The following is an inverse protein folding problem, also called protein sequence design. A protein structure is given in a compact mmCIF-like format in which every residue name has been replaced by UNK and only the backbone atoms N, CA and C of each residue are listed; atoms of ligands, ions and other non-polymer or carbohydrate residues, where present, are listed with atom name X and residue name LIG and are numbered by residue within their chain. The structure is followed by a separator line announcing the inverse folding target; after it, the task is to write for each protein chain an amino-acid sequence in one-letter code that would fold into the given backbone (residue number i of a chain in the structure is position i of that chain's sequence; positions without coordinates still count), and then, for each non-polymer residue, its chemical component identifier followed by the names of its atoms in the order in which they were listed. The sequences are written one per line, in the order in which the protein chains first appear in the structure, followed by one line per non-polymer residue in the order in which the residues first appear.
data_IF_173192269065
#
_entry.id   IF_173192269065
#
_cell.length_a   1.000
_cell.length_b   1.000
_cell.length_c   1.000
_cell.angle_alpha   90.00
_cell.angle_beta   90.00
_cell.angle_gamma   90.00
#
_symmetry.space_group_name_H-M   'P 1'
#
loop_
_entity.id
_entity.type
_entity.pdbx_description
1 polymer ?
#
# COMPACT_ATOMS: atom_id res chain seq x y z
N UNK A 1 -62.66 26.38 -34.02
CA UNK A 1 -61.24 26.30 -35.14
C UNK A 1 -60.05 26.33 -34.43
N UNK A 2 -59.19 25.87 -35.09
CA UNK A 2 -59.12 25.10 -36.12
C UNK A 2 -57.79 23.81 -36.10
N UNK A 3 -58.15 22.52 -36.61
CA UNK A 3 -57.03 21.77 -36.76
C UNK A 3 -56.20 22.32 -38.00
N UNK A 4 -54.87 21.78 -38.04
CA UNK A 4 -53.84 22.12 -39.15
C UNK A 4 -52.61 21.21 -38.91
N UNK A 5 -52.71 19.75 -39.69
CA UNK A 5 -51.43 18.41 -39.39
C UNK A 5 -50.59 18.98 -40.46
N UNK A 6 -49.42 19.27 -40.40
CA UNK A 6 -48.73 18.51 -41.71
C UNK A 6 -46.88 18.40 -40.78
N UNK A 7 -46.79 17.01 -40.71
CA UNK A 7 -46.01 16.49 -41.62
C UNK A 7 -44.74 16.89 -41.94
N UNK A 8 -43.64 16.16 -41.53
CA UNK A 8 -42.01 16.12 -42.06
C UNK A 8 -41.35 16.30 -41.06
N UNK A 9 -40.39 15.40 -40.70
CA UNK A 9 -39.79 13.82 -41.16
C UNK A 9 -39.46 13.74 -40.00
N UNK A 10 -39.57 12.08 -39.65
CA UNK A 10 -39.03 11.19 -39.11
C UNK A 10 -37.83 10.02 -39.98
N UNK A 11 -36.20 10.86 -39.24
CA UNK A 11 -35.19 9.97 -39.59
C UNK A 11 -34.93 9.47 -38.01
N UNK A 12 -35.02 8.15 -37.49
CA UNK A 12 -34.39 7.76 -36.88
C UNK A 12 -32.98 7.44 -37.58
N UNK A 13 -31.57 8.14 -37.09
CA UNK A 13 -30.58 6.66 -37.33
C UNK A 13 -29.95 6.79 -36.30
N UNK A 14 -30.79 5.00 -36.14
CA UNK A 14 -29.84 3.97 -35.35
C UNK A 14 -28.41 3.95 -35.85
N UNK A 15 -27.63 4.87 -35.29
CA UNK A 15 -26.34 4.32 -35.43
C UNK A 15 -25.65 3.38 -34.67
N UNK A 16 -25.35 2.13 -35.49
CA UNK A 16 -25.15 0.63 -34.75
C UNK A 16 -23.80 0.96 -34.52
N UNK A 17 -23.42 0.48 -33.17
CA UNK A 17 -22.37 -0.25 -32.70
C UNK A 17 -20.66 0.39 -33.12
N UNK A 18 -20.23 0.77 -32.68
CA UNK A 18 -18.24 0.79 -32.98
C UNK A 18 -17.55 0.88 -31.67
N UNK A 19 -17.88 -0.47 -30.71
CA UNK A 19 -16.84 -0.41 -29.76
C UNK A 19 -15.66 -0.86 -30.15
N UNK A 20 -14.82 0.27 -30.19
CA UNK A 20 -13.55 -0.24 -30.31
C UNK A 20 -12.67 -0.66 -29.04
N UNK A 21 -12.83 -1.39 -28.71
CA UNK A 21 -11.94 -2.59 -27.40
C UNK A 21 -10.52 -1.88 -27.41
N UNK A 22 -10.47 -0.71 -26.51
CA UNK A 22 -8.85 -0.51 -26.58
C UNK A 22 -8.32 -1.47 -25.46
N UNK A 23 -8.01 -2.59 -25.97
CA UNK A 23 -7.11 -3.40 -24.63
C UNK A 23 -5.96 -2.46 -24.61
N UNK A 24 -5.84 -2.36 -23.44
CA UNK A 24 -4.31 -2.00 -23.01
C UNK A 24 -3.70 -3.42 -22.52
N UNK A 25 -3.56 -4.23 -23.77
CA UNK A 25 -2.29 -4.72 -22.75
C UNK A 25 -0.62 -4.36 -23.14
N UNK A 26 -0.43 -3.46 -22.35
CA UNK A 26 1.40 -3.14 -22.49
C UNK A 26 1.91 -4.11 -21.87
N UNK A 27 2.45 -5.01 -22.75
CA UNK A 27 4.00 -5.82 -22.81
C UNK A 27 4.76 -4.82 -23.88
N UNK A 28 5.65 -3.96 -23.10
CA UNK A 28 7.39 -4.07 -23.56
C UNK A 28 7.62 -3.18 -24.58
N UNK A 29 8.45 -1.67 -24.14
CA UNK A 29 9.06 -1.09 -24.40
C UNK A 29 9.98 -0.56 -24.27
N UNK A 30 11.56 -1.36 -24.83
CA UNK A 30 12.51 -0.05 -24.86
C UNK A 30 13.26 0.42 -23.81
N UNK A 31 13.99 -0.41 -23.54
CA UNK A 31 16.01 -0.75 -23.12
C UNK A 31 16.33 0.50 -23.36
N UNK A 32 16.66 1.46 -22.07
CA UNK A 32 17.63 2.77 -22.01
C UNK A 32 17.46 2.97 -20.65
N UNK A 33 18.63 2.70 -20.00
CA UNK A 33 18.94 2.85 -18.38
C UNK A 33 19.51 1.98 -17.96
N UNK A 34 20.57 2.04 -18.10
CA UNK A 34 21.75 1.43 -17.09
C UNK A 34 22.02 1.43 -15.54
N UNK A 35 20.66 0.91 -14.77
CA UNK A 35 20.99 1.12 -13.38
C UNK A 35 21.10 0.20 -13.10
N UNK A 36 22.28 -1.13 -12.42
CA UNK A 36 22.17 -2.91 -12.16
C UNK A 36 21.57 -2.11 -10.56
N UNK A 37 19.82 -2.26 -10.75
CA UNK A 37 19.57 -3.02 -9.61
C UNK A 37 19.97 -4.63 -9.21
N UNK A 38 20.51 -5.04 -8.03
CA UNK A 38 20.74 -6.44 -7.70
C UNK A 38 19.43 -6.90 -7.69
N UNK A 39 19.11 -8.39 -9.27
CA UNK A 39 17.81 -8.66 -9.04
C UNK A 39 18.16 -9.78 -8.17
N UNK A 40 17.13 -9.42 -7.04
CA UNK A 40 16.72 -10.60 -5.96
C UNK A 40 15.98 -11.70 -6.74
N UNK A 41 16.75 -12.90 -6.85
CA UNK A 41 15.77 -14.19 -7.59
C UNK A 41 14.73 -14.31 -6.76
N UNK A 42 13.79 -14.34 -7.35
CA UNK A 42 12.18 -14.71 -7.05
C UNK A 42 12.05 -16.00 -6.88
N UNK A 43 12.64 -16.60 -5.68
CA UNK A 43 12.46 -17.89 -5.23
C UNK A 43 10.91 -17.89 -4.81
N UNK A 44 10.11 -18.74 -6.03
CA UNK A 44 8.91 -19.00 -5.63
C UNK A 44 8.62 -19.69 -4.73
N UNK A 45 9.43 -19.54 -3.41
CA UNK A 45 9.27 -20.75 -2.01
C UNK A 45 7.68 -20.55 -1.31
N UNK A 46 7.03 -21.46 -1.22
CA UNK A 46 5.68 -21.26 -0.75
C UNK A 46 5.83 -21.33 0.93
N UNK A 47 6.81 -20.70 1.54
CA UNK A 47 7.24 -20.84 2.50
C UNK A 47 7.43 -19.43 3.20
N UNK A 48 6.68 -18.64 4.73
CA UNK A 48 6.09 -17.09 4.99
C UNK A 48 7.59 -16.89 4.83
N UNK A 49 7.61 -15.21 4.58
CA UNK A 49 8.74 -14.16 4.14
C UNK A 49 9.06 -13.86 5.31
N UNK A 50 10.59 -13.49 5.78
CA UNK A 50 10.70 -12.22 6.54
C UNK A 50 10.84 -10.90 5.33
N UNK A 51 10.02 -9.49 5.93
CA UNK A 51 9.83 -8.06 4.98
C UNK A 51 10.17 -7.54 5.76
N UNK A 52 11.86 -6.75 5.59
CA UNK A 52 11.69 -5.45 6.24
C UNK A 52 11.06 -4.34 5.63
N UNK A 53 10.13 -3.87 6.19
CA UNK A 53 9.24 -2.38 6.11
C UNK A 53 10.47 -1.19 5.36
N UNK A 54 9.78 -1.00 4.64
CA UNK A 54 11.05 -0.01 3.76
C UNK A 54 12.01 -0.19 3.32
N UNK A 55 12.33 -1.33 3.05
CA UNK A 55 13.61 -2.09 2.64
C UNK A 55 15.22 -1.56 3.42
N UNK A 56 15.75 -1.11 2.81
CA UNK A 56 16.77 -0.10 3.02
C UNK A 56 16.91 1.00 3.87
N UNK A 57 15.25 1.44 3.91
CA UNK A 57 15.20 2.52 4.12
C UNK A 57 14.93 2.49 5.55
N UNK A 58 14.30 1.49 6.48
CA UNK A 58 13.79 1.08 7.19
C UNK A 58 12.60 1.64 7.47
N UNK A 59 12.08 2.31 8.75
CA UNK A 59 10.97 2.72 8.98
C UNK A 59 11.59 4.37 9.52
N UNK A 60 11.22 5.22 9.12
CA UNK A 60 11.65 6.75 9.20
C UNK A 60 11.03 7.62 8.50
N UNK A 61 11.08 9.02 8.73
CA UNK A 61 10.03 10.16 8.01
C UNK A 61 10.41 10.16 6.74
N UNK A 62 9.24 10.45 5.73
CA UNK A 62 9.37 10.89 4.37
C UNK A 62 9.70 9.90 3.71
N UNK A 63 9.75 8.80 3.88
CA UNK A 63 9.55 7.10 3.08
C UNK A 63 8.06 7.31 2.46
N UNK A 64 8.00 6.79 1.30
CA UNK A 64 6.78 6.81 0.57
C UNK A 64 6.02 5.18 1.04
N UNK A 65 5.80 4.32 2.18
CA UNK A 65 5.54 3.62 2.41
C UNK A 65 4.45 3.00 1.89
N UNK A 66 3.17 3.78 1.00
CA UNK A 66 2.17 3.34 0.15
C UNK A 66 3.16 2.91 -1.24
N UNK A 67 3.77 3.63 -1.94
CA UNK A 67 4.58 3.14 -2.83
C UNK A 67 5.41 2.12 -2.69
N UNK A 68 6.43 1.65 -1.85
CA UNK A 68 7.20 0.86 -1.54
C UNK A 68 5.86 -0.85 -0.86
N UNK A 69 4.96 -0.43 -0.43
CA UNK A 69 4.06 -1.47 -0.22
C UNK A 69 3.67 -2.50 -1.80
N UNK A 70 3.22 -1.16 -3.11
CA UNK A 70 2.46 -1.66 -3.91
C UNK A 70 3.72 -2.29 -4.77
N UNK A 71 5.19 -2.14 -4.58
CA UNK A 71 6.28 -2.39 -5.14
C UNK A 71 6.48 -4.06 -4.58
N UNK A 72 6.64 -4.13 -2.86
CA UNK A 72 6.71 -5.43 -3.13
C UNK A 72 6.02 -6.23 -1.99
N UNK A 73 4.47 -6.16 -2.59
CA UNK A 73 3.52 -7.00 -2.48
C UNK A 73 3.70 -8.25 -3.27
N UNK A 74 2.92 -8.81 -3.29
CA UNK A 74 1.97 -9.20 -2.04
C UNK A 74 2.37 -9.95 -0.67
N UNK A 75 2.02 -9.08 -0.13
CA UNK A 75 1.98 -9.66 1.33
C UNK A 75 1.21 -11.01 1.80
N UNK A 76 1.83 -12.01 2.11
CA UNK A 76 0.84 -13.70 2.94
C UNK A 76 0.60 -13.44 3.93
N UNK A 77 -0.54 -14.35 4.65
CA UNK A 77 -0.56 -14.93 5.73
C UNK A 77 0.72 -16.01 6.28
N UNK A 78 0.82 -15.44 7.71
CA UNK A 78 2.26 -15.73 7.79
C UNK A 78 3.21 -15.27 7.35
N UNK A 79 3.20 -14.58 6.25
CA UNK A 79 4.69 -13.22 6.05
C UNK A 79 4.36 -12.44 7.78
N UNK A 80 6.10 -12.39 8.18
CA UNK A 80 6.27 -11.47 9.22
C UNK A 80 6.96 -10.01 8.77
N UNK A 81 5.97 -8.95 9.04
CA UNK A 81 7.51 -7.54 8.94
C UNK A 81 7.77 -7.08 9.55
N UNK A 82 8.92 -7.21 9.32
CA UNK A 82 10.28 -6.67 10.11
C UNK A 82 10.27 -5.05 10.63
N UNK A 83 10.03 -3.86 11.44
CA UNK A 83 9.99 -3.01 11.81
C UNK A 83 11.48 -2.28 12.34
N UNK A 84 12.21 -1.92 12.11
CA UNK A 84 13.56 -1.47 11.90
C UNK A 84 13.32 0.44 12.13
N UNK A 85 13.85 0.63 13.17
CA UNK A 85 14.18 2.20 13.75
C UNK A 85 14.81 2.40 14.89
N UNK A 86 15.19 3.49 14.96
CA UNK A 86 16.60 4.07 15.88
C UNK A 86 15.69 4.55 17.32
N UNK A 87 16.19 3.77 18.31
CA UNK A 87 15.73 4.47 19.17
C UNK A 87 16.05 6.11 19.57
N UNK A 88 14.76 6.85 20.75
CA UNK A 88 15.33 8.25 20.71
C UNK A 88 16.19 8.47 21.32
N UNK A 89 16.65 9.54 20.61
CA UNK A 89 18.09 10.40 21.35
C UNK A 89 17.67 11.61 20.68
N UNK A 90 19.24 12.46 21.60
CA UNK A 90 19.18 13.79 21.45
C UNK A 90 19.03 14.20 19.67
N UNK A 91 19.59 13.60 18.92
CA UNK A 91 19.33 13.91 17.58
C UNK A 91 18.20 12.56 16.78
N UNK A 92 18.08 12.02 17.20
CA UNK A 92 16.84 11.01 17.02
C UNK A 92 15.76 10.87 17.50
N UNK A 93 14.22 11.50 16.64
CA UNK A 93 13.14 11.51 16.96
C UNK A 93 12.47 9.94 17.33
N UNK A 94 11.76 9.77 17.87
CA UNK A 94 10.81 8.48 18.18
C UNK A 94 10.00 8.12 16.73
N UNK A 95 10.35 6.87 17.11
CA UNK A 95 9.23 6.08 16.23
C UNK A 95 8.22 5.35 16.56
N UNK A 96 6.94 4.69 16.70
CA UNK A 96 6.24 3.84 16.90
C UNK A 96 5.56 3.13 16.00
N UNK A 97 4.91 1.92 15.91
CA UNK A 97 3.98 0.91 14.97
C UNK A 97 2.94 1.33 15.56
N UNK A 98 1.24 1.71 14.83
CA UNK A 98 0.17 1.67 15.35
C UNK A 98 -0.36 0.69 14.42
N UNK A 99 -1.20 -0.35 14.63
CA UNK A 99 -2.28 -0.73 14.21
C UNK A 99 -3.60 -0.18 14.00
N UNK A 100 -4.53 0.85 13.08
CA UNK A 100 -5.74 1.16 13.08
C UNK A 100 -6.69 0.28 12.98
N UNK A 101 -7.96 0.87 13.01
CA UNK A 101 -9.00 -0.31 12.84
C UNK A 101 -10.50 -0.36 11.84
N UNK A 102 -9.80 0.75 10.92
CA UNK A 102 -10.14 0.56 9.77
C UNK A 102 -9.80 2.22 8.96
N UNK A 103 -10.40 1.88 7.18
CA UNK A 103 -9.67 2.77 6.73
C UNK A 103 -9.55 4.44 6.71
N UNK A 104 -10.85 4.42 7.05
CA UNK A 104 -11.18 5.97 7.68
C UNK A 104 -10.19 6.83 8.49
N UNK A 105 -10.18 5.83 9.71
CA UNK A 105 -8.67 5.91 10.61
C UNK A 105 -7.43 6.28 9.85
N UNK A 106 -7.33 5.24 9.13
CA UNK A 106 -5.62 5.48 8.80
C UNK A 106 -5.99 6.64 7.97
N UNK A 107 -6.69 6.93 6.53
CA UNK A 107 -6.28 8.42 5.86
C UNK A 107 -6.49 9.24 6.60
N UNK A 108 -6.96 9.52 7.46
CA UNK A 108 -7.29 10.66 8.57
C UNK A 108 -6.41 10.47 9.70
N UNK A 109 -5.22 9.48 9.73
CA UNK A 109 -4.14 9.62 10.93
C UNK A 109 -5.22 9.47 12.19
N UNK A 110 -6.27 9.55 12.83
CA UNK A 110 -6.78 8.99 14.07
C UNK A 110 -6.58 7.68 14.33
N UNK A 111 -5.54 8.36 15.34
CA UNK A 111 -4.99 7.07 16.48
C UNK A 111 -6.20 7.16 17.65
N UNK A 112 -7.05 7.79 18.11
CA UNK A 112 -7.88 7.68 19.34
C UNK A 112 -8.56 6.10 19.67
N UNK A 113 -8.65 5.07 18.52
CA UNK A 113 -8.65 3.53 18.58
C UNK A 113 -7.81 2.57 18.06
N UNK A 114 -6.60 3.34 17.89
CA UNK A 114 -5.55 2.40 17.31
C UNK A 114 -4.70 1.90 18.01
N UNK A 115 -3.88 0.69 18.33
CA UNK A 115 -3.49 -0.06 18.90
C UNK A 115 -1.74 0.14 18.97
N UNK A 116 -0.99 0.72 19.81
CA UNK A 116 -0.37 0.68 19.74
C UNK A 116 0.77 -0.56 19.88
N UNK A 117 1.22 -1.29 18.89
CA UNK A 117 2.10 -2.66 18.23
C UNK A 117 3.56 -2.56 18.66
N UNK A 118 3.59 -1.42 18.80
CA UNK A 118 5.55 -1.43 19.39
C UNK A 118 5.52 -0.04 19.39
N UNK A 119 6.63 0.28 20.80
CA UNK A 119 7.06 1.45 20.90
C UNK A 119 8.68 2.03 20.93
N UNK A 120 8.55 3.57 21.06
CA UNK A 120 9.77 3.74 20.24
C UNK A 120 11.84 3.10 20.70
N UNK A 121 11.20 1.98 21.40
CA UNK A 121 12.63 1.25 21.92
C UNK A 121 12.57 -0.20 20.95
N UNK A 122 11.57 -0.04 20.77
CA UNK A 122 11.12 -1.55 20.11
C UNK A 122 11.75 -2.38 18.54
N UNK A 123 12.07 -0.58 17.87
CA UNK A 123 12.33 -1.09 16.31
C UNK A 123 14.49 -1.37 16.60
N UNK A 124 15.13 -1.07 17.45
CA UNK A 124 16.06 -1.11 17.39
C UNK A 124 16.74 -2.69 17.02
N UNK A 125 17.99 -3.11 16.88
CA UNK A 125 18.58 -4.20 16.57
C UNK A 125 18.04 -4.80 15.79
N UNK A 126 17.23 -5.80 15.81
CA UNK A 126 16.78 -7.13 15.07
C UNK A 126 15.40 -6.02 14.58
N UNK A 127 14.87 -5.06 15.46
CA UNK A 127 13.83 -4.98 14.80
C UNK A 127 12.31 -5.20 15.51
N UNK A 128 11.09 -4.46 15.44
CA UNK A 128 10.15 -5.07 15.66
C UNK A 128 9.45 -6.23 14.60
N UNK A 129 8.94 -7.55 14.79
CA UNK A 129 8.28 -8.14 14.04
C UNK A 129 6.47 -8.35 14.26
N UNK A 130 6.18 -8.42 13.53
CA UNK A 130 4.52 -8.44 12.94
C UNK A 130 4.24 -9.62 11.96
N UNK A 131 3.74 -10.98 12.69
CA UNK A 131 3.24 -11.73 11.61
C UNK A 131 1.89 -11.67 11.18
N UNK A 132 1.32 -11.53 10.13
CA UNK A 132 0.04 -11.40 9.48
C UNK A 132 -0.57 -12.53 9.70
N UNK A 133 -1.56 -12.43 10.93
CA UNK A 133 -1.66 -13.80 11.00
C UNK A 133 -3.61 -14.14 10.23
N UNK A 134 -3.92 -13.16 9.52
CA UNK A 134 -5.43 -13.11 9.09
C UNK A 134 -5.57 -12.30 8.00
N UNK A 135 -6.51 -13.40 7.14
CA UNK A 135 -7.28 -12.55 6.27
C UNK A 135 -7.59 -11.36 5.89
N UNK A 136 -7.35 -10.32 6.16
CA UNK A 136 -7.58 -9.24 6.03
C UNK A 136 -6.99 -7.47 5.45
N UNK A 137 -7.67 -6.70 5.85
CA UNK A 137 -6.54 -5.67 5.47
C UNK A 137 -6.10 -5.34 7.08
N UNK A 138 -4.60 -4.30 6.73
CA UNK A 138 -3.89 -4.19 8.11
C UNK A 138 -3.67 -2.43 7.93
N UNK A 139 -3.78 -1.90 8.65
CA UNK A 139 -3.65 -0.02 8.81
C UNK A 139 -2.27 0.05 9.22
N UNK A 140 -0.91 0.20 8.99
CA UNK A 140 0.09 0.65 9.94
C UNK A 140 -0.06 1.63 10.03
N UNK A 141 0.14 2.70 10.91
CA UNK A 141 0.92 3.96 10.78
C UNK A 141 1.71 4.13 12.27
N UNK A 142 2.66 5.25 11.90
CA UNK A 142 3.51 6.05 13.12
C UNK A 142 3.05 6.71 13.87
N UNK A 143 2.77 6.55 15.40
CA UNK A 143 1.72 7.31 16.14
C UNK A 143 2.51 8.57 16.79
N UNK A 144 3.65 8.81 16.18
CA UNK A 144 4.60 9.30 17.11
C UNK A 144 3.80 10.91 16.71
N UNK A 145 4.28 12.21 17.60
CA UNK A 145 3.99 13.60 17.38
C UNK A 145 2.90 13.87 17.31
N UNK A 146 1.60 13.30 17.99
CA UNK A 146 0.34 12.97 17.77
C UNK A 146 -0.63 12.70 16.25
N UNK A 147 0.11 11.82 15.90
CA UNK A 147 0.06 11.42 14.41
C UNK A 147 0.82 12.30 13.13
N UNK A 148 1.26 13.45 13.83
CA UNK A 148 2.51 14.36 12.70
C UNK A 148 3.48 12.82 11.69
N UNK A 149 4.31 12.19 12.19
CA UNK A 149 4.61 10.98 11.19
C UNK A 149 3.89 10.43 10.33
N UNK A 150 2.33 10.37 10.88
CA UNK A 150 1.51 9.74 9.61
C UNK A 150 1.00 10.21 8.71
N UNK A 151 0.54 11.63 9.36
CA UNK A 151 -0.23 13.03 8.16
C UNK A 151 1.25 13.39 7.24
N UNK A 152 2.41 13.63 8.00
CA UNK A 152 3.18 14.47 7.06
C UNK A 152 4.47 13.89 6.67
N UNK A 153 4.49 13.20 7.83
CA UNK A 153 5.82 12.04 7.34
C UNK A 153 5.43 10.98 6.91
N UNK A 154 4.63 10.81 5.76
CA UNK A 154 3.80 9.40 5.60
C UNK A 154 4.70 8.51 5.52
N UNK A 155 4.52 8.25 7.49
CA UNK A 155 4.58 7.01 8.05
C UNK A 155 3.65 5.81 8.19
N UNK A 156 2.74 5.74 7.26
CA UNK A 156 1.92 4.68 7.24
C UNK A 156 1.81 3.96 5.72
N UNK A 157 1.09 2.76 5.87
CA UNK A 157 0.91 1.80 4.49
C UNK A 157 0.15 0.77 4.75
N UNK A 158 -0.69 0.52 3.90
CA UNK A 158 -1.96 -0.67 3.97
C UNK A 158 -1.51 -1.56 3.12
N UNK A 159 -1.98 -2.95 3.84
CA UNK A 159 -1.66 -4.05 3.13
C UNK A 159 -3.03 -5.10 3.33
N UNK A 160 -3.20 -6.04 2.55
CA UNK A 160 -4.28 -6.78 2.56
C UNK A 160 -3.51 -8.36 2.52
N UNK A 161 -3.33 -9.33 3.46
CA UNK A 161 -2.50 -10.23 3.66
C UNK A 161 -3.90 -11.57 3.09
N UNK A 162 -3.80 -11.90 1.70
CA UNK A 162 -3.83 -13.02 1.48
C UNK A 162 -3.52 -14.50 1.49
N UNK A 163 -4.33 -15.42 1.19
CA UNK A 163 -3.68 -17.31 1.74
C UNK A 163 -2.52 -16.77 0.59
N UNK A 164 -1.84 -17.70 0.39
CA UNK A 164 -0.41 -18.27 -0.72
C UNK A 164 -1.74 -19.26 -1.47
N UNK A 165 -1.34 -19.63 -2.77
CA UNK A 165 -1.56 -20.32 -3.45
C UNK A 165 -0.45 -21.37 -3.77
N UNK A 166 -0.67 -22.39 -3.10
CA UNK A 166 0.33 -23.76 -3.59
C UNK A 166 0.25 -23.77 -5.17
N UNK A 167 0.87 -24.02 -5.65
CA UNK A 167 1.08 -24.99 -6.89
C UNK A 167 1.74 -25.56 -6.70
#
# INVERSE_FOLDING_TARGET
MGFTFAHQGLVLVLVAASMVGVSLANKEWGSLGSHSHPHHPHNHSNAPKRIIVGGSQNWRFGVNYTDWSLKNGPFYINDTLVFKYDPPSNTTFPHSIYLLPHLKSFLNCDLRKAKMIANPTQGSGNGFEFVLKKWKPYYFACGEHNGFHCKDGLMKFAIVSPLRCRH
#
